data_IF_802556005860
#
_entry.id   IF_802556005860
#
_cell.length_a   1.000
_cell.length_b   1.000
_cell.length_c   1.000
_cell.angle_alpha   90.00
_cell.angle_beta   90.00
_cell.angle_gamma   90.00
#
_symmetry.space_group_name_H-M   'P 1'
#
loop_
_entity.id
_entity.type
_entity.pdbx_description
1 polymer ?
2 non-polymer ?
3 water ?
#
# COMPACT_ATOMS: atom_id res chain seq x y z
N UNK A 3 -13.04 -3.81 -18.07
CA UNK A 3 -12.99 -5.14 -17.47
C UNK A 3 -12.50 -5.07 -16.03
N UNK A 4 -12.63 -6.19 -15.32
CA UNK A 4 -12.11 -6.30 -13.96
C UNK A 4 -10.80 -7.08 -13.98
N UNK A 5 -9.85 -6.73 -13.10
CA UNK A 5 -8.57 -7.44 -13.08
C UNK A 5 -8.73 -8.95 -12.90
N UNK A 6 -8.00 -9.71 -13.70
CA UNK A 6 -8.02 -11.17 -13.59
C UNK A 6 -7.51 -11.59 -12.21
N UNK A 7 -7.99 -12.73 -11.76
CA UNK A 7 -7.50 -13.32 -10.52
C UNK A 7 -6.03 -13.62 -10.68
N UNK A 8 -5.27 -13.36 -9.62
CA UNK A 8 -3.85 -13.67 -9.60
C UNK A 8 -3.59 -14.48 -8.34
N UNK A 9 -2.37 -14.94 -8.18
CA UNK A 9 -1.99 -15.65 -6.97
C UNK A 9 -2.11 -14.74 -5.77
N UNK A 10 -2.13 -13.43 -6.02
CA UNK A 10 -2.00 -12.43 -4.96
C UNK A 10 -3.22 -11.54 -4.83
N UNK A 11 -3.60 -11.23 -3.59
CA UNK A 11 -4.68 -10.28 -3.37
C UNK A 11 -4.48 -9.47 -2.09
N UNK A 12 -5.16 -8.32 -2.05
CA UNK A 12 -5.13 -7.42 -0.91
C UNK A 12 -6.50 -7.35 -0.25
N UNK A 13 -6.58 -7.76 1.01
CA UNK A 13 -7.80 -7.58 1.80
C UNK A 13 -7.80 -6.21 2.44
N UNK A 14 -8.98 -5.62 2.59
CA UNK A 14 -9.14 -4.35 3.32
C UNK A 14 -10.16 -4.50 4.42
N UNK A 15 -10.16 -3.56 5.36
CA UNK A 15 -11.16 -3.50 6.42
C UNK A 15 -11.12 -4.72 7.34
N UNK A 16 -9.97 -5.39 7.35
CA UNK A 16 -9.75 -6.52 8.24
C UNK A 16 -9.61 -6.05 9.68
N UNK A 17 -9.31 -4.76 9.83
CA UNK A 17 -9.10 -4.17 11.13
C UNK A 17 -9.04 -2.66 11.03
N UNK A 18 -8.90 -2.01 12.19
CA UNK A 18 -8.74 -0.57 12.26
C UNK A 18 -7.66 -0.29 13.31
N UNK A 19 -6.46 0.09 12.85
CA UNK A 19 -5.32 0.31 13.77
C UNK A 19 -5.64 1.26 14.91
N UNK A 20 -6.64 2.12 14.73
CA UNK A 20 -7.02 3.05 15.77
C UNK A 20 -7.76 2.36 16.92
N UNK A 21 -8.61 1.40 16.57
CA UNK A 21 -9.39 0.65 17.55
C UNK A 21 -8.75 -0.64 18.07
N UNK A 22 -7.76 -1.19 17.35
CA UNK A 22 -7.21 -2.50 17.72
C UNK A 22 -6.49 -2.47 19.06
N UNK A 23 -7.12 -3.14 20.02
CA UNK A 23 -6.70 -3.11 21.42
C UNK A 23 -6.03 -4.39 21.92
N UNK A 24 -6.14 -5.50 21.18
CA UNK A 24 -5.61 -6.76 21.69
C UNK A 24 -4.17 -6.97 21.29
N UNK A 25 -3.33 -7.32 22.25
CA UNK A 25 -1.94 -7.62 21.97
C UNK A 25 -1.90 -8.82 21.04
N UNK A 26 -1.03 -8.78 20.03
CA UNK A 26 -0.91 -9.88 19.10
C UNK A 26 -2.11 -9.98 18.18
N UNK A 27 -2.86 -8.90 18.03
CA UNK A 27 -4.05 -8.89 17.19
C UNK A 27 -3.74 -9.25 15.73
N UNK A 28 -2.65 -8.73 15.18
CA UNK A 28 -2.34 -8.95 13.77
C UNK A 28 -1.96 -10.41 13.52
N UNK A 29 -1.33 -11.05 14.49
CA UNK A 29 -0.99 -12.47 14.38
C UNK A 29 -2.26 -13.31 14.39
N UNK A 30 -3.24 -12.90 15.19
CA UNK A 30 -4.47 -13.66 15.27
C UNK A 30 -5.21 -13.54 13.95
N UNK A 31 -5.17 -12.35 13.36
CA UNK A 31 -5.72 -12.15 12.03
C UNK A 31 -5.01 -13.07 11.05
N UNK A 32 -3.67 -13.08 11.12
CA UNK A 32 -2.87 -13.94 10.25
C UNK A 32 -3.27 -15.41 10.42
N UNK A 33 -3.37 -15.87 11.66
CA UNK A 33 -3.79 -17.26 11.92
C UNK A 33 -5.19 -17.50 11.39
N UNK A 34 -6.06 -16.52 11.59
CA UNK A 34 -7.44 -16.65 11.17
C UNK A 34 -7.50 -16.81 9.66
N UNK A 35 -6.72 -16.02 8.95
CA UNK A 35 -6.69 -16.08 7.49
C UNK A 35 -6.10 -17.40 7.00
N UNK A 36 -4.97 -17.79 7.56
CA UNK A 36 -4.34 -19.04 7.16
C UNK A 36 -5.29 -20.21 7.42
N UNK A 37 -5.90 -20.23 8.60
CA UNK A 37 -6.87 -21.28 8.93
C UNK A 37 -7.97 -21.32 7.89
N UNK A 38 -8.42 -20.15 7.48
CA UNK A 38 -9.48 -20.06 6.49
C UNK A 38 -8.97 -20.60 5.15
N UNK A 39 -7.74 -20.23 4.79
CA UNK A 39 -7.16 -20.68 3.54
C UNK A 39 -6.90 -22.19 3.53
N UNK A 40 -6.57 -22.74 4.69
CA UNK A 40 -6.27 -24.17 4.79
C UNK A 40 -7.52 -25.03 4.83
N UNK A 41 -8.68 -24.39 4.75
CA UNK A 41 -9.93 -25.09 4.51
C UNK A 41 -10.19 -25.11 3.00
N UNK A 42 -9.25 -24.57 2.24
CA UNK A 42 -9.42 -24.46 0.78
C UNK A 42 -8.17 -24.86 0.00
N UNK A 43 -7.41 -23.89 -0.48
CA UNK A 43 -6.25 -24.15 -1.32
C UNK A 43 -4.95 -23.67 -0.71
N UNK A 44 -5.00 -23.28 0.56
CA UNK A 44 -3.81 -22.87 1.27
C UNK A 44 -3.34 -21.48 0.87
N UNK A 45 -2.16 -21.13 1.35
CA UNK A 45 -1.59 -19.81 1.18
C UNK A 45 -0.08 -19.91 1.35
N UNK A 46 0.68 -19.14 0.57
CA UNK A 46 2.14 -19.21 0.59
C UNK A 46 2.79 -17.91 1.04
N UNK A 47 1.99 -16.85 1.14
CA UNK A 47 2.45 -15.60 1.72
C UNK A 47 1.26 -14.83 2.29
N UNK A 48 1.50 -14.20 3.43
CA UNK A 48 0.49 -13.36 4.05
C UNK A 48 1.17 -12.22 4.79
N UNK A 49 0.58 -11.03 4.71
CA UNK A 49 1.11 -9.88 5.43
C UNK A 49 0.00 -8.96 5.91
N UNK A 50 -0.14 -8.85 7.23
CA UNK A 50 -1.08 -7.92 7.83
C UNK A 50 -0.42 -6.56 8.03
N UNK A 51 -0.87 -5.56 7.26
CA UNK A 51 -0.29 -4.23 7.32
C UNK A 51 -0.85 -3.46 8.52
N UNK A 52 -0.16 -3.55 9.65
CA UNK A 52 -0.63 -2.96 10.90
C UNK A 52 -0.91 -1.46 10.83
N UNK A 53 -0.18 -0.76 9.97
CA UNK A 53 -0.26 0.69 9.91
C UNK A 53 -1.27 1.24 8.90
N UNK A 54 -1.84 0.36 8.08
CA UNK A 54 -2.75 0.82 7.04
C UNK A 54 -4.06 1.25 7.67
N UNK A 55 -4.53 2.43 7.29
CA UNK A 55 -5.73 2.99 7.87
C UNK A 55 -6.95 2.18 7.46
N UNK A 56 -6.88 1.56 6.29
CA UNK A 56 -8.00 0.78 5.77
C UNK A 56 -7.89 -0.68 6.21
N UNK A 57 -6.92 -0.98 7.07
CA UNK A 57 -6.77 -2.33 7.60
C UNK A 57 -6.44 -3.36 6.55
N UNK A 58 -5.32 -3.19 5.85
CA UNK A 58 -4.97 -4.06 4.75
C UNK A 58 -4.27 -5.35 5.17
N UNK A 59 -4.66 -6.45 4.54
CA UNK A 59 -3.97 -7.72 4.67
C UNK A 59 -3.64 -8.24 3.27
N UNK A 60 -2.36 -8.54 3.04
CA UNK A 60 -1.90 -9.01 1.75
C UNK A 60 -1.70 -10.50 1.78
N UNK A 61 -2.11 -11.18 0.71
CA UNK A 61 -2.08 -12.63 0.65
C UNK A 61 -1.62 -13.12 -0.72
N UNK A 62 -0.84 -14.18 -0.73
CA UNK A 62 -0.52 -14.89 -1.97
C UNK A 62 -0.70 -16.39 -1.77
N UNK A 63 -1.44 -17.01 -2.69
CA UNK A 63 -1.75 -18.43 -2.62
C UNK A 63 -0.92 -19.20 -3.64
N UNK A 64 -0.74 -20.52 -3.42
CA UNK A 64 0.17 -21.31 -4.26
C UNK A 64 -0.27 -21.40 -5.72
N UNK A 65 -1.51 -20.99 -5.97
CA UNK A 65 -2.03 -20.99 -7.32
C UNK A 65 -3.19 -20.01 -7.38
N UNK A 66 -3.59 -19.63 -8.58
CA UNK A 66 -4.67 -18.68 -8.73
C UNK A 66 -5.97 -19.34 -8.28
N UNK A 67 -6.08 -20.65 -8.53
CA UNK A 67 -7.22 -21.42 -8.04
C UNK A 67 -7.31 -21.38 -6.51
N UNK A 68 -6.17 -21.50 -5.86
CA UNK A 68 -6.13 -21.42 -4.40
C UNK A 68 -6.48 -20.01 -3.94
N UNK A 69 -5.96 -19.03 -4.68
CA UNK A 69 -6.19 -17.62 -4.37
C UNK A 69 -7.67 -17.29 -4.48
N UNK A 70 -8.32 -17.77 -5.54
CA UNK A 70 -9.74 -17.57 -5.73
C UNK A 70 -10.54 -18.13 -4.54
N UNK A 71 -10.18 -19.34 -4.12
CA UNK A 71 -10.87 -19.99 -3.02
C UNK A 71 -10.72 -19.22 -1.71
N UNK A 72 -9.51 -18.74 -1.45
CA UNK A 72 -9.23 -17.95 -0.25
C UNK A 72 -10.03 -16.66 -0.26
N UNK A 73 -9.94 -15.92 -1.37
CA UNK A 73 -10.65 -14.67 -1.54
C UNK A 73 -12.14 -14.88 -1.31
N UNK A 74 -12.67 -15.95 -1.88
CA UNK A 74 -14.09 -16.24 -1.79
C UNK A 74 -14.54 -16.66 -0.39
N UNK A 75 -13.60 -17.14 0.40
CA UNK A 75 -13.88 -17.55 1.77
C UNK A 75 -13.78 -16.38 2.74
N UNK A 76 -12.97 -15.39 2.37
CA UNK A 76 -12.61 -14.31 3.28
C UNK A 76 -13.41 -13.03 3.07
N UNK A 77 -13.74 -12.71 1.83
CA UNK A 77 -14.37 -11.42 1.51
C UNK A 77 -15.82 -11.25 1.98
N UNK A 78 -16.34 -12.21 2.74
CA UNK A 78 -17.72 -12.15 3.17
C UNK A 78 -17.92 -11.60 4.58
N UNK A 79 -16.90 -11.68 5.41
CA UNK A 79 -17.02 -11.25 6.81
C UNK A 79 -17.08 -9.74 7.02
N UNK A 80 -17.68 -9.36 8.15
CA UNK A 80 -17.82 -7.97 8.57
C UNK A 80 -17.03 -7.64 9.83
N UNK A 81 -16.56 -6.39 9.92
CA UNK A 81 -15.92 -5.92 11.14
C UNK A 81 -16.13 -4.42 11.40
N UNK A 82 -16.64 -4.13 12.60
CA UNK A 82 -16.87 -2.76 13.04
C UNK A 82 -17.77 -1.99 12.09
N UNK A 83 -18.81 -2.64 11.61
CA UNK A 83 -19.76 -2.00 10.71
C UNK A 83 -19.24 -1.92 9.29
N UNK A 84 -17.99 -2.32 9.08
CA UNK A 84 -17.38 -2.27 7.76
C UNK A 84 -17.12 -3.69 7.26
N UNK A 85 -17.39 -3.90 5.98
CA UNK A 85 -17.22 -5.18 5.31
C UNK A 85 -15.84 -5.37 4.68
N UNK A 86 -15.26 -6.55 4.87
CA UNK A 86 -13.95 -6.86 4.30
C UNK A 86 -14.05 -6.99 2.78
N UNK A 87 -13.06 -6.42 2.09
CA UNK A 87 -12.98 -6.46 0.63
C UNK A 87 -11.63 -7.00 0.16
N UNK A 88 -11.66 -7.81 -0.90
CA UNK A 88 -10.44 -8.32 -1.53
C UNK A 88 -10.18 -7.66 -2.89
N UNK A 89 -8.92 -7.30 -3.14
CA UNK A 89 -8.48 -6.82 -4.45
C UNK A 89 -7.25 -7.58 -4.92
N UNK A 90 -7.32 -8.19 -6.10
CA UNK A 90 -6.18 -8.90 -6.66
C UNK A 90 -5.06 -7.94 -7.01
N UNK A 91 -3.83 -8.39 -6.81
CA UNK A 91 -2.64 -7.60 -7.14
C UNK A 91 -1.85 -8.30 -8.24
N UNK A 92 -1.48 -7.57 -9.31
CA UNK A 92 -0.66 -8.21 -10.33
C UNK A 92 0.68 -8.66 -9.75
N UNK A 93 1.20 -9.79 -10.22
CA UNK A 93 2.40 -10.38 -9.66
C UNK A 93 3.57 -9.40 -9.54
N UNK A 94 3.89 -8.66 -10.62
CA UNK A 94 5.02 -7.73 -10.52
C UNK A 94 4.84 -6.69 -9.41
N UNK A 95 3.63 -6.15 -9.27
CA UNK A 95 3.35 -5.19 -8.20
C UNK A 95 3.49 -5.83 -6.82
N UNK A 96 2.88 -7.00 -6.67
CA UNK A 96 2.93 -7.71 -5.39
C UNK A 96 4.35 -8.14 -5.08
N UNK A 97 5.05 -8.58 -6.11
CA UNK A 97 6.43 -9.00 -5.99
C UNK A 97 7.32 -7.80 -5.71
N UNK A 98 6.98 -6.65 -6.27
CA UNK A 98 7.74 -5.44 -5.99
C UNK A 98 7.52 -5.01 -4.54
N UNK A 99 6.28 -5.12 -4.08
CA UNK A 99 5.96 -4.83 -2.68
C UNK A 99 6.52 -5.92 -1.74
N UNK A 100 6.42 -7.17 -2.17
CA UNK A 100 6.89 -8.31 -1.39
C UNK A 100 7.81 -9.19 -2.24
N UNK A 101 9.08 -8.78 -2.38
CA UNK A 101 10.09 -9.53 -3.14
C UNK A 101 10.17 -11.01 -2.79
N UNK A 102 10.06 -11.34 -1.52
CA UNK A 102 10.24 -12.72 -1.06
C UNK A 102 9.07 -13.62 -1.47
N UNK A 103 7.94 -13.01 -1.77
CA UNK A 103 6.75 -13.77 -2.16
C UNK A 103 6.94 -14.45 -3.51
N UNK A 104 7.96 -14.03 -4.25
CA UNK A 104 8.23 -14.58 -5.56
C UNK A 104 8.50 -16.08 -5.50
N UNK A 105 9.50 -16.46 -4.71
CA UNK A 105 9.95 -17.84 -4.63
C UNK A 105 9.36 -18.64 -3.46
N UNK A 106 8.47 -18.03 -2.69
CA UNK A 106 7.81 -18.73 -1.60
C UNK A 106 6.79 -19.73 -2.15
N UNK A 107 6.98 -21.02 -1.84
CA UNK A 107 6.12 -22.07 -2.36
C UNK A 107 5.51 -22.93 -1.25
N UNK A 108 6.01 -22.79 -0.03
CA UNK A 108 5.54 -23.59 1.09
C UNK A 108 4.18 -23.13 1.64
N UNK A 109 3.21 -24.03 1.66
CA UNK A 109 1.91 -23.72 2.24
C UNK A 109 2.02 -23.40 3.72
N UNK A 110 1.45 -22.26 4.10
CA UNK A 110 1.47 -21.79 5.47
C UNK A 110 0.43 -22.51 6.31
N UNK A 111 0.73 -22.71 7.59
CA UNK A 111 -0.23 -23.24 8.53
C UNK A 111 -0.32 -22.27 9.70
N UNK A 112 -1.45 -22.27 10.42
CA UNK A 112 -1.58 -21.32 11.52
C UNK A 112 -0.61 -21.60 12.66
N UNK A 113 -0.32 -20.58 13.44
CA UNK A 113 0.50 -20.72 14.64
C UNK A 113 -0.26 -21.50 15.70
N UNK A 114 -1.52 -21.10 15.95
CA UNK A 114 -2.33 -21.74 16.96
C UNK A 114 -2.86 -23.08 16.47
N UNK A 115 -2.95 -24.04 17.38
CA UNK A 115 -3.37 -25.40 17.04
C UNK A 115 -4.90 -25.54 17.07
N UNK B 6 10.28 2.73 9.62
CA UNK B 6 11.18 3.83 9.30
C UNK B 6 10.41 5.05 8.80
N UNK B 7 9.38 5.43 9.56
CA UNK B 7 8.60 6.62 9.24
C UNK B 7 9.46 7.89 9.31
N UNK B 8 9.33 8.72 8.29
CA UNK B 8 10.01 10.01 8.22
C UNK B 8 9.04 11.05 7.69
N UNK B 9 9.50 12.31 7.62
CA UNK B 9 8.73 13.37 6.97
C UNK B 9 8.55 13.09 5.49
N UNK B 10 9.40 12.23 4.94
CA UNK B 10 9.48 12.01 3.51
C UNK B 10 9.18 10.58 3.10
N UNK B 11 8.52 10.45 1.96
CA UNK B 11 8.26 9.13 1.39
C UNK B 11 8.25 9.18 -0.12
N UNK B 12 8.45 8.00 -0.71
CA UNK B 12 8.46 7.82 -2.13
C UNK B 12 7.25 6.99 -2.48
N UNK B 13 6.36 7.55 -3.28
CA UNK B 13 5.24 6.79 -3.80
C UNK B 13 5.75 6.08 -5.05
N UNK B 14 5.27 4.86 -5.28
CA UNK B 14 5.63 4.12 -6.48
C UNK B 14 4.37 3.75 -7.23
N UNK B 15 4.52 3.41 -8.50
CA UNK B 15 3.42 2.93 -9.31
C UNK B 15 2.35 4.00 -9.48
N UNK B 16 2.76 5.26 -9.30
CA UNK B 16 1.86 6.39 -9.50
C UNK B 16 1.62 6.62 -10.99
N UNK B 17 2.53 6.12 -11.82
CA UNK B 17 2.43 6.31 -13.26
C UNK B 17 3.43 5.44 -14.02
N UNK B 18 3.34 5.48 -15.35
CA UNK B 18 4.30 4.79 -16.21
C UNK B 18 4.57 5.68 -17.43
N UNK B 19 5.51 5.30 -18.31
CA UNK B 19 5.75 6.15 -19.47
C UNK B 19 4.50 6.42 -20.31
N UNK B 20 3.51 5.53 -20.21
CA UNK B 20 2.23 5.68 -20.92
C UNK B 20 1.40 6.78 -20.28
N UNK B 21 1.61 7.01 -18.99
CA UNK B 21 0.84 8.00 -18.26
C UNK B 21 1.33 9.39 -18.67
N UNK B 22 2.57 9.42 -19.12
CA UNK B 22 3.24 10.66 -19.47
C UNK B 22 2.82 11.24 -20.81
N UNK B 23 1.83 10.64 -21.46
CA UNK B 23 1.50 11.02 -22.83
C UNK B 23 0.36 12.03 -22.82
N UNK B 24 -0.30 12.14 -21.67
CA UNK B 24 -1.37 13.12 -21.47
C UNK B 24 -0.80 14.36 -20.78
N UNK B 25 -1.14 15.54 -21.28
CA UNK B 25 -0.70 16.80 -20.68
C UNK B 25 -1.18 16.95 -19.25
N UNK B 26 -0.31 17.51 -18.40
CA UNK B 26 -0.66 17.75 -17.02
C UNK B 26 -0.77 16.48 -16.20
N UNK B 27 -0.23 15.39 -16.72
CA UNK B 27 -0.25 14.12 -16.01
C UNK B 27 0.51 14.32 -14.70
N UNK B 28 1.64 14.99 -14.79
CA UNK B 28 2.52 15.23 -13.65
C UNK B 28 1.93 16.27 -12.72
N UNK B 29 1.28 17.29 -13.28
CA UNK B 29 0.66 18.33 -12.47
C UNK B 29 -0.51 17.77 -11.68
N UNK B 30 -1.25 16.86 -12.29
CA UNK B 30 -2.41 16.26 -11.65
C UNK B 30 -2.01 15.28 -10.55
N UNK B 31 -0.98 14.49 -10.82
CA UNK B 31 -0.44 13.58 -9.80
C UNK B 31 0.06 14.42 -8.63
N UNK B 32 0.77 15.49 -8.95
CA UNK B 32 1.26 16.41 -7.93
C UNK B 32 0.10 16.93 -7.08
N UNK B 33 -0.96 17.39 -7.76
CA UNK B 33 -2.14 17.90 -7.08
C UNK B 33 -2.85 16.82 -6.26
N UNK B 34 -2.93 15.61 -6.79
CA UNK B 34 -3.61 14.52 -6.11
C UNK B 34 -2.96 14.20 -4.77
N UNK B 35 -1.63 14.18 -4.76
CA UNK B 35 -0.89 13.88 -3.55
C UNK B 35 -1.09 15.01 -2.53
N UNK B 36 -0.96 16.26 -2.98
CA UNK B 36 -1.14 17.41 -2.11
C UNK B 36 -2.51 17.38 -1.45
N UNK B 37 -3.53 17.10 -2.26
CA UNK B 37 -4.89 17.01 -1.78
C UNK B 37 -5.04 15.98 -0.67
N UNK B 38 -4.42 14.81 -0.87
CA UNK B 38 -4.47 13.74 0.12
C UNK B 38 -3.75 14.18 1.39
N UNK B 39 -2.61 14.83 1.21
CA UNK B 39 -1.83 15.29 2.34
C UNK B 39 -2.57 16.36 3.14
N UNK B 40 -3.35 17.19 2.47
CA UNK B 40 -4.07 18.27 3.15
C UNK B 40 -5.34 17.75 3.84
N UNK B 41 -5.58 16.45 3.73
CA UNK B 41 -6.61 15.77 4.52
C UNK B 41 -6.00 15.18 5.80
N UNK B 42 -4.70 15.42 5.97
CA UNK B 42 -3.97 14.88 7.11
C UNK B 42 -3.11 15.96 7.73
N UNK B 43 -1.83 16.01 7.38
CA UNK B 43 -0.89 16.97 7.95
C UNK B 43 -0.25 17.88 6.92
N UNK B 44 -0.76 17.87 5.70
CA UNK B 44 -0.26 18.71 4.64
C UNK B 44 1.06 18.24 4.06
N UNK B 45 1.64 19.07 3.20
CA UNK B 45 2.86 18.71 2.47
C UNK B 45 3.58 20.00 2.05
N UNK B 46 4.91 19.97 2.05
CA UNK B 46 5.70 21.16 1.77
C UNK B 46 6.63 21.02 0.56
N UNK B 47 6.77 19.81 0.05
CA UNK B 47 7.50 19.61 -1.20
C UNK B 47 7.03 18.34 -1.88
N UNK B 48 6.97 18.40 -3.21
CA UNK B 48 6.60 17.24 -4.00
C UNK B 48 7.32 17.28 -5.35
N UNK B 49 7.72 16.11 -5.83
CA UNK B 49 8.39 16.01 -7.11
C UNK B 49 7.92 14.76 -7.84
N UNK B 50 7.26 14.98 -8.97
CA UNK B 50 6.85 13.88 -9.84
C UNK B 50 8.01 13.56 -10.75
N UNK B 51 8.63 12.41 -10.53
CA UNK B 51 9.81 12.03 -11.29
C UNK B 51 9.45 11.46 -12.65
N UNK B 52 9.36 12.35 -13.64
CA UNK B 52 8.97 11.98 -14.99
C UNK B 52 9.92 10.96 -15.59
N UNK B 53 11.16 10.94 -15.12
CA UNK B 53 12.20 10.10 -15.71
C UNK B 53 12.26 8.70 -15.09
N UNK B 54 11.52 8.49 -14.01
CA UNK B 54 11.50 7.21 -13.31
C UNK B 54 10.60 6.17 -14.00
N UNK B 55 11.13 4.96 -14.17
CA UNK B 55 10.38 3.87 -14.79
C UNK B 55 9.28 3.34 -13.86
N UNK B 56 9.51 3.44 -12.55
CA UNK B 56 8.60 2.88 -11.55
C UNK B 56 7.48 3.83 -11.14
N UNK B 57 7.37 4.95 -11.83
CA UNK B 57 6.32 5.92 -11.54
C UNK B 57 6.49 6.49 -10.14
N UNK B 58 7.67 7.03 -9.87
CA UNK B 58 7.98 7.50 -8.53
C UNK B 58 7.53 8.96 -8.33
N UNK B 59 6.91 9.20 -7.17
CA UNK B 59 6.58 10.55 -6.75
C UNK B 59 7.15 10.75 -5.36
N UNK B 60 7.93 11.83 -5.22
CA UNK B 60 8.61 12.13 -3.97
C UNK B 60 7.85 13.21 -3.21
N UNK B 61 7.73 13.01 -1.90
CA UNK B 61 6.90 13.87 -1.06
C UNK B 61 7.60 14.17 0.25
N UNK B 62 7.48 15.40 0.71
CA UNK B 62 7.93 15.79 2.05
C UNK B 62 6.85 16.56 2.79
N UNK B 63 6.55 16.12 4.01
CA UNK B 63 5.51 16.70 4.83
C UNK B 63 6.11 17.55 5.94
N UNK B 64 5.33 18.51 6.49
CA UNK B 64 5.87 19.44 7.49
C UNK B 64 6.24 18.75 8.81
N UNK B 65 5.80 17.52 8.99
CA UNK B 65 6.12 16.74 10.19
C UNK B 65 5.98 15.26 9.90
N UNK B 66 6.55 14.43 10.76
CA UNK B 66 6.51 12.99 10.59
C UNK B 66 5.09 12.49 10.85
N UNK B 67 4.39 13.13 11.77
CA UNK B 67 2.99 12.82 12.03
C UNK B 67 2.18 13.01 10.75
N UNK B 68 2.51 14.07 10.02
CA UNK B 68 1.82 14.36 8.77
C UNK B 68 2.14 13.31 7.69
N UNK B 69 3.39 12.91 7.59
CA UNK B 69 3.81 11.94 6.59
C UNK B 69 3.21 10.56 6.89
N UNK B 70 3.28 10.15 8.14
CA UNK B 70 2.71 8.87 8.56
C UNK B 70 1.23 8.81 8.21
N UNK B 71 0.51 9.90 8.50
CA UNK B 71 -0.90 9.96 8.19
C UNK B 71 -1.10 9.84 6.68
N UNK B 72 -0.25 10.53 5.93
CA UNK B 72 -0.32 10.48 4.47
C UNK B 72 0.01 9.09 3.94
N UNK B 73 1.15 8.55 4.38
CA UNK B 73 1.59 7.22 3.96
C UNK B 73 0.56 6.15 4.33
N UNK B 74 0.04 6.22 5.55
CA UNK B 74 -0.90 5.19 6.02
C UNK B 74 -2.20 5.30 5.26
N UNK B 75 -2.46 6.47 4.69
CA UNK B 75 -3.63 6.68 3.86
C UNK B 75 -3.33 6.31 2.40
N UNK B 76 -2.06 6.41 2.01
CA UNK B 76 -1.67 6.27 0.61
C UNK B 76 -1.17 4.87 0.23
N UNK B 77 -0.44 4.22 1.12
CA UNK B 77 0.12 2.91 0.82
C UNK B 77 -0.99 1.88 0.74
N UNK B 78 -1.01 1.08 -0.32
CA UNK B 78 -2.06 0.09 -0.51
C UNK B 78 -3.23 0.69 -1.26
N UNK B 79 -3.29 2.02 -1.29
CA UNK B 79 -4.38 2.73 -1.96
C UNK B 79 -4.22 2.45 -3.43
N UNK B 80 -5.32 2.58 -4.18
CA UNK B 80 -5.27 2.32 -5.61
C UNK B 80 -5.42 3.65 -6.31
N UNK B 81 -4.67 3.82 -7.39
CA UNK B 81 -4.64 5.07 -8.14
C UNK B 81 -4.35 4.74 -9.59
N UNK B 82 -5.25 5.18 -10.47
CA UNK B 82 -5.11 4.91 -11.90
C UNK B 82 -5.03 3.41 -12.15
N UNK B 83 -5.83 2.64 -11.42
CA UNK B 83 -5.92 1.20 -11.61
C UNK B 83 -4.76 0.40 -11.05
N UNK B 84 -3.76 1.10 -10.53
CA UNK B 84 -2.55 0.49 -10.01
C UNK B 84 -2.45 0.68 -8.50
N UNK B 85 -1.92 -0.31 -7.79
CA UNK B 85 -1.81 -0.18 -6.35
C UNK B 85 -0.55 0.62 -6.09
N UNK B 86 -0.72 1.81 -5.53
CA UNK B 86 0.41 2.64 -5.18
C UNK B 86 1.01 2.12 -3.90
N UNK B 87 2.34 2.22 -3.81
CA UNK B 87 3.07 1.81 -2.63
C UNK B 87 3.84 3.02 -2.14
N UNK B 88 3.82 3.25 -0.83
CA UNK B 88 4.62 4.29 -0.22
C UNK B 88 5.75 3.61 0.50
N UNK B 89 6.95 4.14 0.29
CA UNK B 89 8.12 3.72 1.02
C UNK B 89 8.72 4.99 1.56
N UNK B 90 8.99 5.01 2.86
CA UNK B 90 9.57 6.19 3.47
C UNK B 90 10.93 6.43 2.87
N UNK B 91 11.30 7.70 2.75
CA UNK B 91 12.61 8.09 2.24
C UNK B 91 13.34 8.76 3.37
N UNK B 92 14.61 8.35 3.61
CA UNK B 92 15.34 9.05 4.67
C UNK B 92 15.43 10.54 4.37
N UNK B 93 15.27 11.37 5.38
CA UNK B 93 15.24 12.82 5.19
C UNK B 93 16.47 13.34 4.43
N UNK B 94 17.68 12.91 4.82
CA UNK B 94 18.87 13.39 4.12
C UNK B 94 18.85 13.00 2.63
N UNK B 95 18.39 11.79 2.35
CA UNK B 95 18.31 11.31 0.98
C UNK B 95 17.39 12.20 0.17
N UNK B 96 16.25 12.54 0.76
CA UNK B 96 15.26 13.37 0.09
C UNK B 96 15.82 14.77 -0.17
N UNK B 97 16.52 15.32 0.81
CA UNK B 97 17.08 16.65 0.71
C UNK B 97 18.19 16.73 -0.33
N UNK B 98 19.00 15.68 -0.40
CA UNK B 98 20.08 15.62 -1.38
C UNK B 98 19.56 15.46 -2.79
N UNK B 99 18.53 14.63 -2.93
CA UNK B 99 17.88 14.45 -4.21
C UNK B 99 17.16 15.73 -4.59
N UNK B 100 16.56 16.38 -3.59
CA UNK B 100 15.75 17.57 -3.81
C UNK B 100 16.16 18.74 -2.91
N UNK B 101 17.20 19.47 -3.32
CA UNK B 101 17.75 20.63 -2.60
C UNK B 101 16.70 21.63 -2.12
N UNK B 102 15.69 21.90 -2.95
CA UNK B 102 14.73 22.94 -2.65
C UNK B 102 13.77 22.53 -1.51
N UNK B 103 13.65 21.24 -1.26
CA UNK B 103 12.74 20.74 -0.23
C UNK B 103 13.20 21.05 1.19
N UNK B 104 14.49 21.35 1.35
CA UNK B 104 15.05 21.64 2.67
C UNK B 104 14.44 22.87 3.31
N UNK B 105 14.48 23.99 2.59
CA UNK B 105 14.02 25.26 3.13
C UNK B 105 12.57 25.54 2.78
N UNK B 106 11.95 24.58 2.11
CA UNK B 106 10.54 24.67 1.79
C UNK B 106 9.74 24.49 3.08
N UNK B 107 8.98 25.51 3.46
CA UNK B 107 8.18 25.46 4.69
C UNK B 107 6.73 25.83 4.41
N UNK B 108 6.48 26.39 3.23
CA UNK B 108 5.15 26.80 2.87
C UNK B 108 4.34 25.55 2.54
N UNK B 109 3.22 25.38 3.22
CA UNK B 109 2.35 24.25 2.97
C UNK B 109 1.89 24.34 1.52
N UNK B 110 2.02 23.25 0.78
CA UNK B 110 1.62 23.26 -0.63
C UNK B 110 0.12 23.15 -0.73
N UNK B 111 -0.42 23.81 -1.74
CA UNK B 111 -1.82 23.71 -2.08
C UNK B 111 -1.91 23.32 -3.55
N UNK B 112 -3.04 22.75 -3.97
CA UNK B 112 -3.21 22.35 -5.37
C UNK B 112 -3.12 23.55 -6.31
N UNK B 113 -2.90 23.29 -7.59
CA UNK B 113 -2.84 24.36 -8.59
C UNK B 113 -4.18 25.07 -8.69
X LIG C 1 -0.69 -2.54 -9.81
#
# INVERSE_FOLDING_TARGET
GSVQPLATQCFQLSNMFNPQTEEEVGWDTEIKDDVIEECNKHGGVIHIYVDKNSAQGNVYVKCPSIAAAIAAVNALHGRWFAGKMITAAYVPLPTYHNLFPDSMTATQLLVPSRR
GSVQPLATQCFQLSNMFNPQTEEEVGWDTEIKDDVIEECNKHGGVIHIYVDKNSAQGNVYVKCPSIAAAIAAVNALHGRWFAGKMITAAYVPLPTYHNLFPDSMTATQLLVPSRR
CL CL
#
